data_IF_761744003919
#
_entry.id   IF_761744003919
#
_cell.length_a   1.000
_cell.length_b   1.000
_cell.length_c   1.000
_cell.angle_alpha   90.00
_cell.angle_beta   90.00
_cell.angle_gamma   90.00
#
_symmetry.space_group_name_H-M   'P 1'
#
loop_
_entity.id
_entity.type
_entity.pdbx_description
1 polymer ?
#
# COMPACT_ATOMS: atom_id res chain seq x y z
N UNK A 1 0.11 -23.54 8.72
CA UNK A 1 0.96 -21.92 8.38
C UNK A 1 2.41 -22.06 8.10
N UNK A 2 2.30 -21.55 6.58
CA UNK A 2 3.28 -21.10 6.09
C UNK A 2 4.53 -20.38 6.66
N UNK A 3 5.61 -20.58 6.88
CA UNK A 3 6.13 -19.14 6.89
C UNK A 3 6.64 -18.12 5.99
N UNK A 4 6.04 -18.06 5.19
CA UNK A 4 6.29 -17.22 3.93
C UNK A 4 5.26 -16.21 3.85
N UNK A 5 6.12 -14.62 4.29
CA UNK A 5 4.74 -13.82 4.33
C UNK A 5 4.84 -13.22 2.73
N UNK A 6 3.43 -12.99 2.25
CA UNK A 6 2.69 -12.33 1.39
C UNK A 6 2.60 -12.86 0.13
N UNK A 7 2.79 -14.26 0.40
CA UNK A 7 2.55 -15.65 -0.82
C UNK A 7 1.04 -15.56 -1.42
N UNK A 8 1.17 -15.33 -2.67
CA UNK A 8 -0.34 -15.66 -3.03
C UNK A 8 0.03 -17.05 -3.85
N UNK A 9 -1.34 -17.98 -4.42
CA UNK A 9 -1.17 -19.23 -4.62
C UNK A 9 -0.93 -18.71 -6.23
N UNK A 10 -0.12 -19.28 -7.30
CA UNK A 10 0.63 -18.81 -8.33
C UNK A 10 -0.84 -18.48 -9.35
N UNK A 11 -0.51 -17.58 -10.18
CA UNK A 11 -1.72 -17.06 -11.14
C UNK A 11 -2.98 -16.63 -10.26
N UNK A 12 -3.16 -16.18 -9.32
CA UNK A 12 -4.20 -15.87 -8.45
C UNK A 12 -3.76 -14.34 -8.34
N UNK A 13 -4.79 -13.09 -9.31
CA UNK A 13 -5.04 -12.23 -8.86
C UNK A 13 -6.13 -11.74 -8.63
N UNK A 14 -6.31 -10.19 -8.07
CA UNK A 14 -7.42 -9.70 -7.85
C UNK A 14 -7.25 -8.33 -8.99
N UNK A 15 -8.46 -8.58 -9.57
CA UNK A 15 -8.74 -7.58 -10.94
C UNK A 15 -9.47 -6.32 -10.68
N UNK A 16 -9.50 -5.52 -11.31
CA UNK A 16 -10.64 -4.61 -11.20
C UNK A 16 -10.23 -3.87 -9.72
N UNK A 17 -9.14 -3.86 -9.06
CA UNK A 17 -9.08 -3.44 -7.96
C UNK A 17 -9.10 -1.64 -7.67
N UNK A 18 -9.50 -1.12 -6.68
CA UNK A 18 -10.34 0.08 -6.97
C UNK A 18 -10.01 0.07 -4.63
N UNK A 19 -9.64 1.67 -4.22
CA UNK A 19 -10.06 1.61 -2.55
C UNK A 19 -10.38 3.36 -3.14
N UNK A 20 -11.28 3.08 -1.93
CA UNK A 20 -12.34 4.06 -2.00
C UNK A 20 -12.26 4.91 -0.11
N UNK A 21 -11.94 6.60 -0.57
CA UNK A 21 -11.83 6.51 1.28
C UNK A 21 -13.53 7.53 1.43
N UNK A 22 -14.54 7.56 2.31
CA UNK A 22 -15.95 8.23 1.94
C UNK A 22 -16.12 7.91 0.23
N UNK A 23 -16.61 9.08 0.07
CA UNK A 23 -17.15 9.04 -1.49
C UNK A 23 -15.95 9.60 -2.67
N UNK A 24 -14.37 9.62 -1.80
CA UNK A 24 -13.85 9.67 -3.59
C UNK A 24 -13.00 8.14 -3.98
N UNK A 25 -12.57 8.02 -4.72
CA UNK A 25 -11.97 7.03 -5.83
C UNK A 25 -10.54 7.53 -5.69
N UNK A 26 -9.24 6.12 -5.06
CA UNK A 26 -8.34 6.23 -5.13
C UNK A 26 -7.83 6.26 -6.78
N UNK A 27 -8.15 5.17 -7.50
CA UNK A 27 -8.12 5.10 -8.74
C UNK A 27 -9.21 5.72 -9.62
N UNK A 28 -8.87 6.66 -10.70
CA UNK A 28 -10.14 7.15 -11.87
C UNK A 28 -10.89 5.77 -12.44
N UNK A 29 -10.02 4.80 -12.41
CA UNK A 29 -10.56 3.51 -13.58
C UNK A 29 -10.00 2.67 -12.84
N UNK A 30 -10.60 1.71 -12.43
CA UNK A 30 -10.67 0.47 -11.55
C UNK A 30 -9.76 -0.21 -12.93
N UNK A 31 -8.49 -0.76 -12.74
CA UNK A 31 -7.91 -1.57 -13.94
C UNK A 31 -7.17 -2.68 -13.09
N UNK A 32 -6.60 -3.65 -13.43
CA UNK A 32 -5.57 -4.81 -13.20
C UNK A 32 -4.20 -4.21 -12.67
N UNK A 33 -4.35 -4.06 -11.51
CA UNK A 33 -3.39 -4.13 -10.81
C UNK A 33 -1.74 -4.87 -11.14
N UNK A 34 -1.18 -4.36 -12.01
CA UNK A 34 -0.06 -4.67 -12.32
C UNK A 34 1.50 -3.92 -11.67
N UNK A 35 2.76 -4.89 -12.48
CA UNK A 35 4.03 -4.77 -11.53
C UNK A 35 4.45 -3.11 -11.83
N UNK A 36 3.97 -2.89 -12.97
CA UNK A 36 4.18 -1.23 -12.96
C UNK A 36 3.43 -0.29 -12.30
N UNK A 37 2.29 -0.56 -11.78
CA UNK A 37 1.78 0.17 -11.06
C UNK A 37 1.86 -0.12 -9.84
N UNK A 38 2.47 -1.42 -9.23
CA UNK A 38 2.85 -1.11 -8.32
C UNK A 38 4.05 -0.77 -7.87
N UNK A 39 5.30 -0.43 -9.01
CA UNK A 39 6.68 0.16 -8.89
C UNK A 39 6.24 1.45 -8.76
N UNK A 40 5.10 1.81 -9.60
CA UNK A 40 4.73 3.48 -9.85
C UNK A 40 3.82 3.63 -8.16
N UNK A 41 3.64 3.02 -7.78
CA UNK A 41 2.83 3.24 -6.30
C UNK A 41 3.78 3.20 -5.59
N UNK A 42 4.70 2.26 -5.06
CA UNK A 42 5.73 2.55 -4.04
C UNK A 42 6.68 3.32 -4.42
N UNK A 43 7.39 3.49 -5.56
CA UNK A 43 7.96 4.54 -5.14
C UNK A 43 7.61 6.27 -4.86
N UNK A 44 6.10 6.41 -5.38
CA UNK A 44 5.56 7.42 -4.33
C UNK A 44 5.92 7.75 -3.21
N UNK A 45 5.76 6.43 -2.79
CA UNK A 45 5.64 6.18 -0.78
C UNK A 45 6.71 6.36 -0.32
N UNK A 46 7.35 5.08 -1.09
CA UNK A 46 9.21 5.28 -0.78
C UNK A 46 10.47 6.21 -0.79
N UNK A 47 9.94 6.90 -1.89
CA UNK A 47 11.04 8.29 -2.19
C UNK A 47 11.52 8.88 -1.29
N UNK A 48 12.41 9.11 -0.65
CA UNK A 48 13.89 9.82 -0.47
C UNK A 48 14.00 10.14 -2.32
N UNK A 49 13.15 11.31 -2.34
CA UNK A 49 13.91 11.59 -3.77
C UNK A 49 13.16 11.49 -5.56
N UNK A 50 11.85 10.96 -5.38
CA UNK A 50 10.79 10.68 -6.64
C UNK A 50 11.99 9.74 -7.23
N UNK A 51 12.58 8.37 -6.81
CA UNK A 51 12.91 7.44 -7.71
C UNK A 51 14.42 7.98 -8.34
N UNK A 52 15.24 9.13 -7.89
CA UNK A 52 16.32 9.31 -8.54
C UNK A 52 17.87 8.48 -7.46
N UNK A 53 17.12 7.71 -6.72
CA UNK A 53 17.89 7.16 -5.69
C UNK A 53 17.98 5.21 -6.01
N UNK A 54 19.09 4.86 -6.92
CA UNK A 54 18.76 3.39 -7.50
C UNK A 54 19.05 2.74 -6.22
N UNK A 55 19.09 3.43 -5.41
CA UNK A 55 19.70 2.07 -4.16
C UNK A 55 18.69 1.55 -3.20
N UNK A 56 17.48 2.11 -3.37
CA UNK A 56 15.82 1.41 -2.49
C UNK A 56 15.44 0.36 -3.99
N UNK A 57 16.00 0.04 -4.99
CA UNK A 57 15.95 -1.04 -5.58
C UNK A 57 16.52 -2.32 -4.95
N UNK A 58 16.32 -3.43 -4.16
CA UNK A 58 17.66 -3.73 -3.58
C UNK A 58 17.13 -5.20 -4.32
N UNK A 59 17.04 -5.19 -5.77
CA UNK A 59 16.76 -6.37 -6.88
C UNK A 59 15.92 -7.75 -6.02
N UNK A 60 15.45 -7.63 -5.01
CA UNK A 60 15.04 -8.79 -4.22
C UNK A 60 13.25 -8.97 -4.98
N UNK A 61 12.83 -7.98 -5.61
CA UNK A 61 11.31 -8.17 -5.82
C UNK A 61 11.65 -7.78 -7.73
N UNK A 62 11.79 -8.67 -8.34
CA UNK A 62 11.61 -8.53 -9.39
C UNK A 62 10.03 -9.00 -9.87
N UNK A 63 9.62 -8.57 -11.22
CA UNK A 63 8.59 -8.96 -11.90
C UNK A 63 7.99 -9.73 -11.81
N UNK A 64 9.02 -11.25 -12.00
CA UNK A 64 8.69 -12.57 -12.32
C UNK A 64 8.24 -12.91 -10.48
N UNK A 65 9.00 -12.66 -9.37
CA UNK A 65 8.91 -13.08 -8.25
C UNK A 65 7.28 -12.44 -7.55
N UNK A 66 7.43 -11.00 -8.27
CA UNK A 66 6.23 -10.07 -7.72
C UNK A 66 4.42 -10.93 -8.51
N UNK A 67 4.93 -11.27 -9.42
CA UNK A 67 3.47 -11.58 -11.16
C UNK A 67 3.19 -13.22 -9.46
N UNK A 68 4.02 -14.13 -9.37
CA UNK A 68 3.74 -15.36 -9.58
C UNK A 68 3.97 -15.40 -7.95
N UNK A 69 4.54 -14.92 -6.76
CA UNK A 69 4.37 -15.08 -5.66
C UNK A 69 3.97 -14.26 -4.38
N UNK A 70 4.35 -12.68 -4.96
CA UNK A 70 3.94 -12.07 -3.77
C UNK A 70 3.30 -10.72 -4.67
N UNK A 71 2.10 -10.41 -5.28
CA UNK A 71 1.33 -10.15 -5.62
C UNK A 71 0.67 -8.81 -4.51
N UNK A 72 1.34 -7.36 -4.07
CA UNK A 72 0.87 -6.77 -3.05
C UNK A 72 0.31 -5.82 -3.72
N UNK A 73 -0.86 -5.22 -3.28
CA UNK A 73 -1.69 -4.31 -3.88
C UNK A 73 -1.44 -2.99 -3.00
N UNK A 74 -1.07 -1.93 -3.35
CA UNK A 74 -0.88 -0.74 -3.31
C UNK A 74 -1.64 0.58 -3.30
N UNK A 75 -2.20 1.37 -2.63
CA UNK A 75 -2.84 2.28 -3.29
C UNK A 75 -2.57 3.59 -2.22
N UNK A 76 -1.60 4.32 -2.68
CA UNK A 76 -1.76 6.07 -2.04
C UNK A 76 -3.14 6.34 -1.85
N UNK A 77 -3.05 6.87 -0.30
CA UNK A 77 -4.63 7.60 -0.43
C UNK A 77 -4.40 9.01 0.24
N UNK A 78 -3.36 9.51 0.76
CA UNK A 78 -2.78 10.31 1.11
C UNK A 78 -3.74 11.75 0.67
N UNK A 79 -4.12 11.80 -0.29
CA UNK A 79 -5.01 13.32 -0.74
C UNK A 79 -6.00 12.79 -1.14
N UNK A 80 -7.11 11.74 -0.40
CA UNK A 80 -7.89 11.40 -0.38
C UNK A 80 -8.59 11.58 1.13
N UNK A 81 -8.15 12.02 2.19
CA UNK A 81 -8.06 12.15 4.02
C UNK A 81 -8.09 13.19 4.31
N UNK A 82 -9.12 13.43 4.79
CA UNK A 82 -9.03 14.73 5.99
C UNK A 82 -8.57 14.34 7.14
N UNK A 83 -8.19 15.18 7.66
CA UNK A 83 -7.27 15.11 9.11
C UNK A 83 -8.92 15.14 9.76
N UNK A 84 -8.41 14.00 11.22
CA UNK A 84 -9.44 14.38 12.30
C UNK A 84 -10.96 13.62 12.13
N UNK A 85 -11.01 13.58 10.53
CA UNK A 85 -12.52 13.07 10.31
C UNK A 85 -12.26 11.98 9.95
N UNK A 86 -13.20 10.59 10.77
CA UNK A 86 -13.40 9.65 10.50
C UNK A 86 -14.14 9.38 8.99
N UNK A 87 -13.09 8.36 8.10
CA UNK A 87 -13.85 8.23 6.65
C UNK A 87 -13.58 6.62 6.95
N UNK A 88 -14.78 5.99 6.10
CA UNK A 88 -14.91 4.61 5.81
C UNK A 88 -13.81 4.24 4.57
N UNK A 89 -13.05 3.15 4.64
CA UNK A 89 -12.39 2.88 4.01
C UNK A 89 -12.92 1.60 3.00
N UNK A 90 -13.32 1.74 1.73
CA UNK A 90 -14.15 0.16 1.25
C UNK A 90 -12.45 -0.28 0.26
N UNK A 91 -12.45 -1.10 0.54
CA UNK A 91 -11.86 -1.70 -1.10
C UNK A 91 -12.54 -3.03 -1.75
N UNK A 92 -12.88 -2.57 -2.98
CA UNK A 92 -13.17 -3.19 -3.70
C UNK A 92 -12.10 -4.21 -5.48
N UNK A 93 -12.51 -5.10 -5.54
CA UNK A 93 -11.34 -5.82 -6.46
C UNK A 93 -12.48 -7.68 -6.62
N UNK A 94 -12.44 -7.92 -7.87
CA UNK A 94 -12.56 -9.59 -8.11
C UNK A 94 -11.32 -10.52 -8.38
N UNK A 95 -11.56 -11.73 -7.21
CA UNK A 95 -10.72 -12.41 -6.95
C UNK A 95 -10.83 -13.59 -8.27
N UNK A 96 -9.54 -13.71 -9.19
CA UNK A 96 -9.28 -14.77 -10.13
C UNK A 96 -8.72 -15.40 -9.62
N UNK A 97 -8.26 -15.97 -8.80
CA UNK A 97 -8.04 -17.34 -8.37
C UNK A 97 -9.51 -18.14 -8.77
N UNK A 98 -8.47 -19.70 -8.23
CA UNK A 98 -9.88 -20.92 -8.43
C UNK A 98 -10.46 -21.30 -7.11
N UNK A 99 -9.91 -20.72 -6.20
CA UNK A 99 -9.78 -20.81 -4.59
C UNK A 99 -10.57 -19.19 -3.89
N UNK A 100 -10.90 -19.46 -2.80
CA UNK A 100 -11.03 -18.25 -1.97
C UNK A 100 -10.18 -17.78 -1.41
N UNK A 101 -9.87 -16.36 -1.00
CA UNK A 101 -8.60 -15.45 -0.57
C UNK A 101 -9.38 -15.19 0.47
N UNK A 102 -7.64 -14.97 1.46
CA UNK A 102 -7.96 -14.22 2.90
C UNK A 102 -6.80 -13.06 2.51
N UNK A 103 -7.37 -11.51 2.98
CA UNK A 103 -6.54 -10.31 2.48
C UNK A 103 -6.24 -10.06 4.61
N UNK A 104 -5.02 -9.74 4.82
CA UNK A 104 -4.73 -9.05 4.96
C UNK A 104 -4.48 -7.37 5.03
N UNK A 105 -5.11 -6.72 5.32
CA UNK A 105 -5.22 -5.23 4.79
C UNK A 105 -4.42 -4.37 5.85
N UNK A 106 -3.45 -3.53 5.69
CA UNK A 106 -2.71 -2.80 6.36
C UNK A 106 -2.98 -0.95 5.87
N UNK A 107 -3.46 -0.63 6.51
CA UNK A 107 -3.16 0.69 6.97
C UNK A 107 -2.75 1.93 7.48
N UNK A 108 -1.77 2.40 6.77
CA UNK A 108 -0.62 3.14 7.44
C UNK A 108 -0.82 4.57 7.51
N UNK A 109 -0.61 5.33 8.42
CA UNK A 109 -0.87 6.68 8.02
C UNK A 109 0.22 7.38 9.25
N UNK A 110 0.49 8.65 8.50
CA UNK A 110 1.82 9.33 9.24
C UNK A 110 1.36 9.83 11.01
N UNK A 111 2.35 9.96 11.56
CA UNK A 111 1.88 10.23 12.89
C UNK A 111 3.04 11.38 12.39
N UNK A 112 2.92 12.29 13.85
CA UNK A 112 3.79 13.79 13.70
C UNK A 112 3.99 13.65 15.41
N UNK A 113 5.22 13.42 15.76
CA UNK A 113 5.76 13.65 17.14
C UNK A 113 6.97 14.62 17.34
N UNK A 114 6.35 15.46 17.94
CA UNK A 114 7.54 16.33 18.67
C UNK A 114 8.27 16.18 20.32
N UNK A 115 9.99 16.05 19.68
CA UNK A 115 10.58 15.59 21.49
C UNK A 115 11.33 16.67 21.64
N UNK A 116 11.38 17.36 23.20
CA UNK A 116 12.19 17.93 23.25
C UNK A 116 14.14 16.82 23.29
N UNK A 117 14.79 17.23 22.74
CA UNK A 117 16.01 16.47 22.06
C UNK A 117 16.69 16.64 23.95
N UNK A 118 16.58 17.88 24.66
CA UNK A 118 17.22 17.33 25.75
C UNK A 118 17.19 16.96 27.39
N UNK A 119 15.56 17.32 27.27
CA UNK A 119 14.79 16.22 28.34
C UNK A 119 14.24 14.83 28.14
N UNK A 120 14.29 14.69 26.83
CA UNK A 120 13.42 13.33 26.37
C UNK A 120 12.10 13.83 26.07
N UNK A 121 11.52 14.67 26.85
CA UNK A 121 9.61 14.49 26.97
C UNK A 121 9.22 14.74 25.55
N UNK A 122 8.09 14.01 25.34
CA UNK A 122 7.09 14.13 24.26
C UNK A 122 6.50 15.57 24.49
N UNK A 123 6.63 16.28 23.68
CA UNK A 123 5.74 18.09 23.68
C UNK A 123 4.80 17.69 23.26
N UNK A 124 4.29 16.75 21.34
CA UNK A 124 3.19 16.99 20.87
C UNK A 124 3.30 15.79 19.88
N UNK A 125 2.15 15.27 20.26
CA UNK A 125 1.92 13.52 19.38
C UNK A 125 0.84 14.08 18.64
N UNK A 126 0.79 14.15 17.74
CA UNK A 126 -0.50 13.82 16.66
C UNK A 126 -0.72 12.68 15.85
N UNK A 127 -1.59 12.07 16.01
CA UNK A 127 -2.19 11.44 15.11
C UNK A 127 -3.02 11.76 14.36
N UNK A 128 -2.82 11.44 12.69
CA UNK A 128 -3.71 11.84 11.67
C UNK A 128 -4.95 11.15 12.12
#
# INVERSE_FOLDING_TARGET
MESAPWTLHPGSSIRNFNVRIGSQQCFDISHDYDFHQFANEVSKIASINGDLTPELVNGLLDYQTWSLTNRVLIADVSHLTERDVPQAIQIQGTNAGCQGTNMIVLVVSEQELSLDRLTGEILDFTTA
#
